data_IF_236757150935
#
_entry.id   IF_236757150935
#
_cell.length_a   1.000
_cell.length_b   1.000
_cell.length_c   1.000
_cell.angle_alpha   90.00
_cell.angle_beta   90.00
_cell.angle_gamma   90.00
#
_symmetry.space_group_name_H-M   'P 1'
#
loop_
_entity.id
_entity.type
_entity.pdbx_description
1 polymer ?
#
# COMPACT_ATOMS: atom_id res chain seq x y z
N UNK A 1 -11.17 -33.64 -8.89
CA UNK A 1 -10.27 -32.38 -8.96
C UNK A 1 -11.03 -31.67 -9.46
N UNK A 2 -12.18 -30.99 -9.40
CA UNK A 2 -13.50 -29.93 -9.75
C UNK A 2 -12.62 -28.70 -10.06
N UNK A 3 -12.40 -28.27 -10.88
CA UNK A 3 -11.98 -27.39 -11.94
C UNK A 3 -13.04 -26.20 -11.75
N UNK A 4 -13.22 -25.22 -10.70
CA UNK A 4 -14.14 -24.62 -10.91
C UNK A 4 -14.27 -23.67 -11.87
N UNK A 5 -15.34 -23.60 -13.26
CA UNK A 5 -15.70 -22.93 -14.06
C UNK A 5 -16.09 -21.54 -13.49
N UNK A 6 -15.32 -20.27 -13.17
CA UNK A 6 -16.29 -19.34 -12.36
C UNK A 6 -15.52 -18.04 -14.24
N UNK A 7 -16.93 -18.05 -14.72
CA UNK A 7 -16.21 -16.76 -15.65
C UNK A 7 -16.23 -15.63 -15.70
N UNK A 8 -15.80 -15.08 -14.16
CA UNK A 8 -15.19 -14.03 -13.92
C UNK A 8 -13.76 -13.99 -13.56
N UNK A 9 -12.80 -13.73 -14.39
CA UNK A 9 -11.05 -13.90 -13.90
C UNK A 9 -11.27 -13.28 -12.27
N UNK A 10 -10.87 -13.50 -11.16
CA UNK A 10 -11.28 -12.66 -10.23
C UNK A 10 -9.39 -11.87 -9.72
N UNK A 11 -8.84 -12.64 -10.88
CA UNK A 11 -7.11 -12.32 -10.31
C UNK A 11 -6.64 -12.26 -11.45
N UNK A 12 -6.32 -11.34 -12.12
CA UNK A 12 -5.27 -10.88 -12.97
C UNK A 12 -3.41 -11.43 -12.59
N UNK A 13 -3.58 -12.88 -13.14
CA UNK A 13 -1.66 -13.10 -12.89
C UNK A 13 -1.09 -12.92 -13.67
N UNK A 14 -0.47 -11.75 -13.59
CA UNK A 14 1.05 -11.38 -14.28
C UNK A 14 1.82 -12.04 -14.25
N UNK A 15 2.29 -13.24 -15.31
CA UNK A 15 3.54 -14.07 -15.30
C UNK A 15 4.84 -12.81 -15.26
N UNK A 16 5.62 -13.47 -14.52
CA UNK A 16 7.00 -12.96 -14.15
C UNK A 16 8.17 -12.65 -15.38
N UNK A 17 7.99 -13.55 -16.66
CA UNK A 17 8.91 -13.27 -17.36
C UNK A 17 7.55 -13.60 -18.99
N UNK A 18 7.28 -12.44 -19.85
CA UNK A 18 7.23 -12.69 -21.29
C UNK A 18 8.01 -11.82 -22.12
N UNK A 19 8.33 -11.90 -23.13
CA UNK A 19 9.41 -11.78 -24.78
C UNK A 19 8.73 -10.74 -25.60
N UNK A 20 7.38 -10.44 -24.69
CA UNK A 20 6.50 -9.56 -25.70
C UNK A 20 6.66 -8.05 -24.66
N UNK A 21 6.97 -6.86 -25.71
CA UNK A 21 6.99 -5.46 -25.48
C UNK A 21 5.24 -4.74 -24.74
N UNK A 22 4.69 -5.76 -23.89
CA UNK A 22 3.56 -5.27 -23.37
C UNK A 22 3.81 -4.61 -22.35
N UNK A 23 3.50 -2.94 -21.88
CA UNK A 23 3.54 -1.95 -20.50
C UNK A 23 3.23 -2.82 -19.55
N UNK A 24 4.22 -3.79 -18.46
CA UNK A 24 3.87 -4.28 -17.32
C UNK A 24 3.89 -3.45 -15.80
N UNK A 25 2.46 -3.05 -15.96
CA UNK A 25 2.83 -2.21 -14.07
C UNK A 25 3.84 -2.92 -13.63
N UNK A 26 4.75 -2.11 -12.97
CA UNK A 26 5.55 -3.24 -11.41
C UNK A 26 4.63 -3.03 -10.21
N UNK A 27 5.21 -4.01 -9.21
CA UNK A 27 4.37 -4.34 -8.27
C UNK A 27 3.80 -2.74 -7.20
N UNK A 28 5.27 -2.41 -7.57
CA UNK A 28 4.77 -1.19 -6.91
C UNK A 28 3.85 0.08 -7.35
N UNK A 29 3.91 -0.06 -8.71
CA UNK A 29 2.46 0.79 -9.16
C UNK A 29 1.17 -0.12 -9.03
N UNK A 30 1.23 -1.33 -8.67
CA UNK A 30 -0.59 -2.28 -8.38
C UNK A 30 -0.40 -1.42 -7.50
N UNK A 31 0.18 -1.91 -6.12
CA UNK A 31 0.23 -1.31 -4.89
C UNK A 31 -0.02 0.39 -4.30
N UNK A 32 0.20 0.84 -5.49
CA UNK A 32 0.16 2.60 -5.11
C UNK A 32 -1.06 2.93 -5.84
N UNK A 33 -1.40 2.48 -7.16
CA UNK A 33 -2.42 2.83 -7.96
C UNK A 33 -3.44 1.67 -8.16
N UNK A 34 -4.06 1.08 -7.25
CA UNK A 34 -4.80 -0.55 -7.66
C UNK A 34 -5.98 0.44 -8.67
N UNK A 35 -6.76 1.45 -8.57
CA UNK A 35 -8.07 1.77 -9.79
C UNK A 35 -7.47 2.16 -10.80
N UNK A 36 -5.98 1.82 -11.31
CA UNK A 36 -5.41 2.09 -12.52
C UNK A 36 -5.35 0.83 -13.29
N UNK A 37 -4.43 -0.36 -11.83
CA UNK A 37 -4.42 -1.58 -12.72
C UNK A 37 -5.83 -2.31 -12.66
N UNK A 38 -6.99 -1.66 -11.83
CA UNK A 38 -8.24 -3.05 -11.61
C UNK A 38 -9.56 -1.60 -11.28
N UNK A 39 -9.47 -1.01 -12.95
CA UNK A 39 -10.33 0.03 -12.67
C UNK A 39 -12.04 -0.90 -12.47
N UNK A 40 -12.13 -1.79 -13.25
CA UNK A 40 -13.69 -2.21 -13.37
C UNK A 40 -14.00 -2.39 -11.88
N UNK A 41 -13.19 -2.84 -10.69
CA UNK A 41 -13.54 -3.08 -9.62
C UNK A 41 -13.76 -1.81 -8.24
N UNK A 42 -15.07 -2.51 -7.78
CA UNK A 42 -15.06 -1.45 -6.34
C UNK A 42 -14.17 -1.67 -4.68
N UNK A 43 -13.52 -3.61 -5.01
CA UNK A 43 -12.20 -2.92 -4.30
C UNK A 43 -10.61 -3.68 -4.57
N UNK A 44 -10.34 -3.03 -4.12
CA UNK A 44 -8.70 -3.69 -4.30
C UNK A 44 -7.93 -4.05 -2.65
N UNK A 45 -7.36 -5.35 -2.96
CA UNK A 45 -6.43 -5.83 -2.06
C UNK A 45 -4.99 -6.26 -2.23
N UNK A 46 -4.38 -5.40 -1.55
CA UNK A 46 -2.72 -5.62 -1.93
C UNK A 46 -2.27 -6.35 -0.96
N UNK A 47 -1.67 -7.44 -1.62
CA UNK A 47 -0.58 -8.85 -1.07
C UNK A 47 0.50 -8.53 -1.31
N UNK A 48 1.39 -8.40 -0.25
CA UNK A 48 2.98 -8.06 -0.08
C UNK A 48 3.16 -9.88 0.16
N UNK A 49 4.92 -9.89 -0.11
CA UNK A 49 5.55 -10.84 0.11
C UNK A 49 5.40 -11.57 1.51
N UNK A 50 5.62 -13.16 1.09
CA UNK A 50 5.15 -13.66 2.74
C UNK A 50 3.28 -13.54 3.23
N UNK A 51 2.71 -12.79 3.00
CA UNK A 51 1.26 -12.84 3.44
C UNK A 51 0.40 -13.97 3.27
N UNK A 52 0.25 -14.85 3.59
CA UNK A 52 -1.45 -15.54 3.85
C UNK A 52 -2.68 -14.81 4.41
N UNK A 53 -3.82 -14.93 3.68
CA UNK A 53 -4.96 -14.91 3.77
C UNK A 53 -5.95 -15.57 3.84
N UNK A 54 -6.78 -16.32 4.91
CA UNK A 54 -8.05 -17.13 4.85
C UNK A 54 -9.14 -15.94 4.91
N UNK A 55 -9.42 -15.96 3.11
CA UNK A 55 -11.36 -15.37 3.58
C UNK A 55 -11.95 -15.91 3.25
N UNK A 56 -13.03 -15.72 4.15
CA UNK A 56 -14.33 -16.53 4.09
C UNK A 56 -14.91 -16.81 2.86
N UNK A 57 -14.91 -18.44 2.02
CA UNK A 57 -15.36 -18.73 0.82
C UNK A 57 -16.53 -18.64 0.54
N UNK A 58 -17.26 -17.91 1.33
CA UNK A 58 -19.05 -17.91 0.95
C UNK A 58 -19.38 -16.70 1.56
N UNK A 59 -18.73 -15.44 1.82
CA UNK A 59 -19.22 -14.44 1.89
C UNK A 59 -18.74 -13.06 1.34
N UNK A 60 -19.34 -13.09 -0.08
CA UNK A 60 -18.85 -12.24 -1.11
C UNK A 60 -18.45 -10.44 -0.80
N UNK A 61 -19.46 -10.13 0.40
CA UNK A 61 -19.44 -8.77 1.24
C UNK A 61 -18.47 -8.79 2.22
N UNK A 62 -17.25 -9.60 2.36
CA UNK A 62 -16.20 -10.06 3.60
C UNK A 62 -15.74 -8.04 3.29
N UNK A 63 -15.20 -7.51 2.45
CA UNK A 63 -14.57 -6.55 1.64
C UNK A 63 -15.21 -5.24 3.00
N UNK A 64 -16.71 -5.12 2.37
CA UNK A 64 -17.28 -4.03 3.44
C UNK A 64 -17.61 -4.52 4.45
N UNK A 65 -17.57 -5.49 4.98
CA UNK A 65 -17.65 -5.68 6.81
C UNK A 65 -16.48 -5.48 7.06
N UNK A 66 -15.58 -5.76 6.52
CA UNK A 66 -13.80 -4.89 6.74
C UNK A 66 -13.88 -3.84 7.07
N UNK A 67 -14.39 -3.18 5.85
CA UNK A 67 -13.93 -1.25 5.82
C UNK A 67 -14.67 -0.86 6.75
N UNK A 68 -16.38 -1.25 6.31
CA UNK A 68 -17.67 -0.33 7.13
C UNK A 68 -17.37 1.07 6.86
N UNK A 69 -17.61 1.82 7.43
CA UNK A 69 -17.86 3.14 6.39
C UNK A 69 -16.36 3.96 6.29
N UNK A 70 -15.24 3.03 6.63
CA UNK A 70 -13.57 3.12 6.16
C UNK A 70 -13.72 3.07 4.79
N UNK A 71 -12.70 3.92 4.36
CA UNK A 71 -12.45 3.66 2.74
C UNK A 71 -11.34 2.93 2.48
N UNK A 72 -9.77 3.07 3.85
CA UNK A 72 -8.94 2.28 4.05
C UNK A 72 -8.72 1.73 4.74
N UNK A 73 -8.41 0.23 4.83
CA UNK A 73 -7.91 -0.68 5.90
C UNK A 73 -6.77 -1.37 5.68
N UNK A 74 -5.88 -0.93 7.04
CA UNK A 74 -4.19 -1.52 7.17
C UNK A 74 -3.87 -2.43 8.42
N UNK A 75 -3.19 -3.31 8.50
CA UNK A 75 -2.20 -3.84 9.55
C UNK A 75 -2.03 -2.81 10.63
N UNK A 76 -2.01 -2.91 11.99
CA UNK A 76 -1.66 -2.01 12.47
C UNK A 76 0.09 -2.35 12.71
N UNK A 77 1.45 -1.70 12.74
CA UNK A 77 2.43 -2.24 12.82
C UNK A 77 2.61 -3.32 14.15
N UNK A 78 3.17 -4.39 13.95
CA UNK A 78 3.35 -5.55 14.65
C UNK A 78 4.17 -5.09 15.82
N UNK A 79 5.07 -4.37 16.04
CA UNK A 79 5.62 -3.96 17.02
C UNK A 79 5.70 -2.25 17.77
N UNK A 80 4.64 -1.84 17.05
CA UNK A 80 4.17 -0.67 17.60
C UNK A 80 5.66 0.20 17.91
N UNK A 81 6.07 0.24 16.54
CA UNK A 81 7.47 1.55 16.06
C UNK A 81 6.70 2.63 16.14
N UNK A 82 7.55 3.82 15.91
CA UNK A 82 7.11 5.26 15.82
C UNK A 82 7.71 5.55 14.21
N UNK A 83 7.60 6.62 13.74
CA UNK A 83 7.91 6.44 12.19
C UNK A 83 9.77 7.18 12.55
N UNK A 84 10.17 7.72 13.22
CA UNK A 84 11.61 7.57 13.29
C UNK A 84 11.89 6.17 13.53
N UNK A 85 11.44 5.17 14.43
CA UNK A 85 12.03 4.17 14.51
C UNK A 85 12.01 3.15 13.01
N UNK A 86 11.05 3.25 12.13
CA UNK A 86 11.31 2.72 11.14
C UNK A 86 12.04 4.06 9.54
N UNK A 87 12.54 4.73 10.09
CA UNK A 87 13.30 5.56 9.56
C UNK A 87 14.64 5.13 9.73
N UNK A 88 15.02 4.72 11.13
CA UNK A 88 16.37 4.21 11.84
C UNK A 88 16.85 2.78 11.05
N UNK A 89 15.96 2.12 11.25
CA UNK A 89 15.66 0.92 10.61
C UNK A 89 16.39 0.56 9.38
N UNK A 90 15.36 1.77 8.47
CA UNK A 90 15.69 1.89 7.00
C UNK A 90 17.30 2.51 7.01
N UNK A 91 17.64 2.98 7.22
CA UNK A 91 19.13 3.70 7.22
C UNK A 91 20.09 2.30 8.03
N UNK A 92 19.68 1.48 8.95
CA UNK A 92 20.30 0.64 9.05
C UNK A 92 20.48 -0.80 8.10
N UNK A 93 19.44 -1.06 7.62
CA UNK A 93 19.48 -1.65 6.87
C UNK A 93 19.68 -1.31 4.93
N UNK A 94 20.32 -0.34 5.00
CA UNK A 94 20.99 0.39 3.80
C UNK A 94 19.94 0.27 2.15
N UNK A 95 18.68 0.29 2.76
CA UNK A 95 17.58 -0.32 1.39
C UNK A 95 17.53 0.69 1.05
N UNK A 96 18.51 2.14 1.39
CA UNK A 96 17.63 3.59 0.49
C UNK A 96 18.85 4.09 0.92
N UNK A 97 19.02 5.45 0.04
CA UNK A 97 20.05 6.16 0.32
C UNK A 97 19.76 7.45 1.25
N UNK A 98 21.27 7.08 2.72
CA UNK A 98 20.36 7.85 3.72
C UNK A 98 19.94 8.87 3.45
N UNK A 99 20.61 9.71 2.57
CA UNK A 99 20.42 11.64 2.44
C UNK A 99 19.04 11.75 2.46
N UNK A 100 18.50 10.71 1.16
CA UNK A 100 17.36 11.21 1.00
C UNK A 100 16.31 10.85 2.01
N UNK A 101 16.61 9.61 2.82
CA UNK A 101 15.66 9.48 4.07
C UNK A 101 16.01 10.91 5.22
N UNK A 102 17.04 11.34 5.18
CA UNK A 102 17.55 12.13 6.32
C UNK A 102 16.28 13.53 6.00
N UNK A 103 16.07 14.26 4.40
CA UNK A 103 15.83 15.18 3.88
C UNK A 103 13.98 14.90 3.92
N UNK A 104 13.78 13.99 3.71
CA UNK A 104 12.29 13.53 3.76
C UNK A 104 11.63 13.64 5.27
N UNK A 105 12.28 12.58 6.52
CA UNK A 105 12.39 13.06 7.56
C UNK A 105 12.41 14.41 8.21
N UNK A 106 13.72 15.44 7.69
CA UNK A 106 13.37 16.85 8.30
C UNK A 106 12.46 17.33 7.73
N UNK A 107 11.59 17.14 6.19
CA UNK A 107 10.49 18.09 6.15
C UNK A 107 9.23 17.80 7.02
N UNK A 108 8.66 16.40 7.85
CA UNK A 108 8.07 15.56 8.14
C UNK A 108 8.27 16.10 9.60
N UNK A 109 9.24 16.18 10.33
CA UNK A 109 9.35 17.09 11.30
C UNK A 109 8.85 18.69 11.43
N UNK A 110 9.38 19.20 10.55
CA UNK A 110 9.30 20.42 10.15
C UNK A 110 8.18 21.12 9.77
N UNK A 111 6.94 19.84 9.56
CA UNK A 111 5.45 20.00 8.75
C UNK A 111 4.97 20.01 10.35
N UNK A 112 5.54 19.67 11.35
CA UNK A 112 4.61 18.85 12.53
C UNK A 112 3.85 17.42 12.78
N UNK A 113 4.99 16.63 12.03
CA UNK A 113 4.47 15.37 11.69
C UNK A 113 4.73 15.13 13.34
N UNK A 114 3.48 14.05 14.19
CA UNK A 114 4.14 13.57 15.82
C UNK A 114 5.25 12.54 15.31
N UNK A 115 5.73 13.31 17.04
CA UNK A 115 7.40 12.07 16.92
C UNK A 115 6.57 10.53 17.70
N UNK A 116 5.61 10.36 18.03
CA UNK A 116 4.81 8.90 18.68
C UNK A 116 3.46 9.37 18.11
N UNK A 117 3.07 8.07 17.39
CA UNK A 117 1.81 7.29 16.96
C UNK A 117 1.79 6.11 16.36
N UNK A 118 0.31 5.65 16.27
CA UNK A 118 0.36 4.23 15.69
C UNK A 118 0.98 4.29 14.38
N UNK A 119 1.95 3.80 13.87
CA UNK A 119 2.17 2.51 12.62
C UNK A 119 1.19 1.50 11.94
N UNK A 120 1.61 1.66 10.91
CA UNK A 120 0.98 0.84 10.17
C UNK A 120 1.23 -0.51 9.27
N UNK A 121 1.13 -1.28 9.11
CA UNK A 121 1.76 -2.09 7.78
C UNK A 121 1.41 -2.63 6.73
N UNK A 122 1.68 -1.48 5.55
CA UNK A 122 1.52 -1.80 4.44
C UNK A 122 1.71 -3.09 3.25
N UNK A 123 2.18 -4.14 4.19
CA UNK A 123 2.23 -5.61 3.61
C UNK A 123 0.95 -6.20 3.17
N UNK A 124 -0.46 -5.33 3.96
CA UNK A 124 -2.01 -5.69 3.69
C UNK A 124 -2.22 -4.07 3.66
N UNK A 125 -3.10 -4.03 2.43
CA UNK A 125 -3.98 -2.91 2.37
C UNK A 125 -4.99 -3.45 1.52
N UNK A 126 -6.25 -2.93 2.04
CA UNK A 126 -7.54 -2.98 1.54
C UNK A 126 -8.07 -1.66 1.21
N UNK A 127 -8.40 -1.43 -0.05
CA UNK A 127 -9.03 -0.30 -0.24
C UNK A 127 -10.25 -0.20 -1.09
N UNK A 128 -11.20 0.80 -0.97
CA UNK A 128 -12.50 0.93 -2.09
C UNK A 128 -11.92 1.52 -3.17
N UNK A 129 -12.62 1.82 -4.23
CA UNK A 129 -12.30 2.16 -5.75
C UNK A 129 -13.11 3.36 -5.52
N UNK A 130 -12.46 4.59 -4.77
CA UNK A 130 -13.70 5.80 -4.74
C UNK A 130 -12.41 7.28 -4.97
N UNK A 131 -13.09 8.32 -5.01
CA UNK A 131 -12.92 9.39 -5.14
C UNK A 131 -11.35 9.49 -3.96
N UNK A 132 -12.13 9.68 -2.97
CA UNK A 132 -11.04 9.77 -1.79
C UNK A 132 -9.80 9.11 -1.93
N UNK A 133 -10.00 7.44 -2.28
CA UNK A 133 -8.93 6.75 -2.18
C UNK A 133 -7.64 7.14 -3.44
N UNK A 134 -8.42 7.46 -4.72
CA UNK A 134 -7.76 7.82 -5.42
C UNK A 134 -6.60 9.08 -5.37
N UNK A 135 -7.16 10.12 -4.82
CA UNK A 135 -6.55 11.34 -4.70
C UNK A 135 -5.14 10.85 -3.61
N UNK A 136 -5.52 10.12 -2.26
CA UNK A 136 -4.55 9.74 -1.91
C UNK A 136 -3.62 8.47 -2.52
N UNK A 137 -3.84 7.54 -3.25
CA UNK A 137 -2.49 7.42 -4.75
C UNK A 137 -2.24 7.87 -4.88
N UNK A 138 -2.79 9.16 -5.04
CA UNK A 138 -1.80 10.30 -6.15
C UNK A 138 -0.47 10.82 -5.08
N UNK A 139 -1.40 11.74 -4.36
CA UNK A 139 -0.03 11.71 -2.75
C UNK A 139 0.81 10.98 -2.55
N UNK A 140 0.36 9.48 -2.68
CA UNK A 140 1.30 8.69 -1.73
C UNK A 140 2.60 8.30 -2.66
N UNK A 141 1.70 8.34 -4.16
CA UNK A 141 2.79 8.05 -5.25
C UNK A 141 3.96 9.33 -5.75
N UNK A 142 3.15 10.58 -5.51
CA UNK A 142 3.70 11.61 -5.46
C UNK A 142 4.81 11.82 -4.51
N UNK A 143 4.88 11.99 -3.02
CA UNK A 143 5.35 11.96 -2.08
C UNK A 143 7.00 10.57 -2.26
N UNK A 144 6.22 9.07 -2.55
CA UNK A 144 7.41 8.36 -3.00
C UNK A 144 8.45 8.90 -3.72
N UNK A 145 8.19 9.47 -4.92
CA UNK A 145 8.75 9.52 -5.82
C UNK A 145 9.78 10.94 -5.82
N UNK A 146 8.86 11.79 -4.62
CA UNK A 146 9.99 13.44 -4.36
C UNK A 146 11.35 12.69 -3.69
N UNK A 147 10.98 11.94 -2.68
CA UNK A 147 11.89 11.58 -1.79
C UNK A 147 12.53 10.29 -1.46
N UNK A 148 12.67 9.48 -0.82
CA UNK A 148 14.06 8.36 -0.66
C UNK A 148 13.31 6.87 -1.05
N UNK A 149 11.84 6.59 -1.88
CA UNK A 149 11.37 5.24 -2.62
C UNK A 149 10.76 4.71 -1.49
N UNK A 150 11.39 4.93 -0.10
CA UNK A 150 10.49 4.35 0.89
C UNK A 150 9.11 4.34 1.47
N UNK A 151 8.07 3.36 0.70
CA UNK A 151 7.16 3.78 0.53
C UNK A 151 6.16 3.51 1.78
N UNK A 152 6.73 2.94 2.94
CA UNK A 152 6.61 2.92 4.00
C UNK A 152 6.59 3.90 5.47
N UNK A 153 7.26 4.93 5.08
CA UNK A 153 7.53 6.62 5.08
C UNK A 153 6.79 7.45 4.53
N UNK A 154 6.17 7.25 3.48
CA UNK A 154 5.83 8.14 2.46
C UNK A 154 3.97 7.73 2.93
N UNK A 155 3.65 6.50 3.15
CA UNK A 155 2.22 6.77 3.45
C UNK A 155 2.04 6.80 4.68
N UNK A 156 2.43 6.92 5.53
CA UNK A 156 2.25 7.78 7.13
C UNK A 156 2.16 9.01 6.96
N UNK A 157 3.26 9.63 6.12
CA UNK A 157 3.09 11.06 5.62
C UNK A 157 1.65 11.36 5.51
N UNK A 158 1.17 10.62 4.03
CA UNK A 158 -0.15 10.81 3.37
C UNK A 158 -1.17 10.80 4.36
N UNK A 159 -0.87 9.66 4.98
CA UNK A 159 -2.19 9.32 6.12
C UNK A 159 -2.49 10.96 7.01
N UNK A 160 -1.09 11.13 7.64
CA UNK A 160 -1.48 12.46 8.24
C UNK A 160 -1.88 13.88 7.44
N UNK A 161 -1.47 13.95 6.73
CA UNK A 161 -1.43 15.03 5.63
C UNK A 161 -2.94 15.14 5.44
N UNK A 162 -3.88 14.09 4.80
CA UNK A 162 -5.07 13.57 4.41
C UNK A 162 -6.18 13.26 5.61
N UNK A 163 -6.03 13.24 6.76
CA UNK A 163 -6.49 13.53 7.81
C UNK A 163 -7.81 14.50 8.27
#
# INVERSE_FOLDING_TARGET
MKLLSYRARPWLRFPQRSTLAVWRPSPRYCKLWPHRCLPEHDFSLWLGPGIQVSLPAEDANWAEGVLGSCNLAVLPHPYGASLWDEFWQSIHEGKERSSRLYEQMARYHLSGYPESGPLYDTSLILRRNNQRNQEFSREWWQETERSSLCENLSFHWVCHKMK
#
